data_IF_275560097217
#
_entry.id   IF_275560097217
#
_cell.length_a   1.000
_cell.length_b   1.000
_cell.length_c   1.000
_cell.angle_alpha   90.00
_cell.angle_beta   90.00
_cell.angle_gamma   90.00
#
_symmetry.space_group_name_H-M   'P 1'
#
loop_
_entity.id
_entity.type
_entity.pdbx_description
1 polymer ?
#
# COMPACT_ATOMS: atom_id res chain seq x y z
N UNK A 1 -1.56 -18.21 31.54
CA UNK A 1 -0.20 -17.17 31.99
C UNK A 1 0.42 -15.99 31.32
N UNK A 2 0.60 -15.19 32.32
CA UNK A 2 0.98 -13.64 31.32
C UNK A 2 1.95 -14.18 30.54
N UNK A 3 1.72 -13.22 29.40
CA UNK A 3 2.85 -13.14 28.33
C UNK A 3 4.35 -12.45 28.94
N UNK A 4 5.74 -12.59 28.32
CA UNK A 4 6.85 -12.39 28.98
C UNK A 4 6.47 -10.51 28.45
N UNK A 5 6.08 -10.47 27.48
CA UNK A 5 6.01 -8.78 27.16
C UNK A 5 5.03 -8.00 28.55
N UNK A 6 3.55 -9.04 28.90
CA UNK A 6 2.50 -8.59 29.84
C UNK A 6 2.98 -8.18 31.05
N UNK A 7 4.33 -8.85 31.85
CA UNK A 7 5.18 -9.04 32.75
C UNK A 7 6.03 -7.83 33.09
N UNK A 8 6.89 -7.91 31.76
CA UNK A 8 8.06 -6.98 31.63
C UNK A 8 7.45 -5.38 31.20
N UNK A 9 6.70 -5.07 30.53
CA UNK A 9 5.95 -3.96 30.20
C UNK A 9 4.19 -3.74 30.15
N UNK A 10 3.52 -3.66 31.38
CA UNK A 10 2.63 -4.08 31.04
C UNK A 10 2.02 -2.73 30.02
N UNK A 11 2.24 -1.62 29.92
CA UNK A 11 1.97 -0.61 29.36
C UNK A 11 1.85 -0.67 27.66
N UNK A 12 2.92 -1.15 27.41
CA UNK A 12 3.32 -1.46 26.05
C UNK A 12 2.34 -2.69 25.71
N UNK A 13 2.01 -3.51 26.38
CA UNK A 13 1.17 -4.67 26.34
C UNK A 13 -0.14 -4.08 26.31
N UNK A 14 -0.64 -3.38 27.41
CA UNK A 14 -2.22 -2.80 26.89
C UNK A 14 -2.16 -1.60 25.99
N UNK A 15 -1.32 -1.22 25.66
CA UNK A 15 -1.67 -0.16 24.07
C UNK A 15 -1.57 -1.38 22.78
N UNK A 16 -0.84 -2.25 22.76
CA UNK A 16 -0.88 -3.72 21.81
C UNK A 16 -2.62 -3.65 21.82
N UNK A 17 -3.03 -4.14 23.15
CA UNK A 17 -4.09 -4.69 23.27
C UNK A 17 -5.48 -3.99 22.61
N UNK A 18 -4.73 -2.14 23.07
CA UNK A 18 -5.79 -1.31 22.73
C UNK A 18 -6.14 -0.90 21.33
N UNK A 19 -4.89 -1.50 20.57
CA UNK A 19 -4.84 -1.32 19.28
C UNK A 19 -5.44 -2.48 18.43
N UNK A 20 -5.29 -3.63 18.87
CA UNK A 20 -6.39 -4.59 18.57
C UNK A 20 -7.57 -4.70 18.71
N UNK A 21 -7.80 -3.97 19.95
CA UNK A 21 -9.56 -4.04 19.77
C UNK A 21 -10.07 -2.80 18.72
N UNK A 22 -9.00 -2.10 18.86
CA UNK A 22 -9.77 -0.60 17.70
C UNK A 22 -9.66 -1.32 16.10
N UNK A 23 -8.80 -2.15 15.81
CA UNK A 23 -8.96 -3.06 14.69
C UNK A 23 -10.49 -3.85 14.56
N UNK A 24 -10.66 -4.65 15.81
CA UNK A 24 -11.47 -5.23 15.20
C UNK A 24 -12.82 -4.66 15.12
N UNK A 25 -13.33 -3.54 16.09
CA UNK A 25 -14.05 -2.43 16.04
C UNK A 25 -14.10 -1.68 14.76
N UNK A 26 -13.38 -1.68 13.63
CA UNK A 26 -13.56 -0.62 13.08
C UNK A 26 -13.57 -0.90 11.19
N UNK A 27 -13.70 -0.46 10.81
CA UNK A 27 -14.03 -0.64 9.20
C UNK A 27 -12.74 -0.16 8.77
N UNK A 28 -11.76 -0.38 7.85
CA UNK A 28 -10.50 0.08 7.70
C UNK A 28 -10.40 0.21 6.00
N UNK A 29 -10.99 1.17 5.79
CA UNK A 29 -10.47 1.17 4.35
C UNK A 29 -9.35 2.30 3.97
N UNK A 30 -8.40 2.20 4.23
CA UNK A 30 -7.00 2.80 3.89
C UNK A 30 -6.39 1.99 2.52
N UNK A 31 -6.20 2.14 1.26
CA UNK A 31 -6.17 1.51 0.77
C UNK A 31 -4.68 0.53 0.69
N UNK A 32 -3.91 1.24 1.48
CA UNK A 32 -2.42 0.64 1.75
C UNK A 32 -2.49 -0.10 2.83
N UNK A 33 -3.43 -0.23 3.32
CA UNK A 33 -3.36 -1.19 4.70
C UNK A 33 -4.19 -2.67 4.91
N UNK A 34 -3.47 -3.66 5.35
CA UNK A 34 -4.34 -4.55 5.36
C UNK A 34 -3.96 -5.66 6.50
N UNK A 35 -4.11 -6.83 6.82
CA UNK A 35 -4.36 -8.01 7.96
C UNK A 35 -3.39 -8.77 7.42
N UNK A 36 -1.99 -9.31 7.77
CA UNK A 36 -1.45 -10.22 7.35
C UNK A 36 -1.47 -11.17 8.15
N UNK A 37 -0.90 -12.45 7.72
CA UNK A 37 -1.21 -14.01 8.24
C UNK A 37 -0.38 -14.03 9.62
N UNK A 38 -0.76 -14.89 9.76
CA UNK A 38 -0.55 -15.30 11.33
C UNK A 38 1.13 -16.01 11.03
N UNK A 39 1.16 -17.03 9.94
CA UNK A 39 2.74 -17.12 9.56
C UNK A 39 3.25 -16.09 9.59
N UNK A 40 3.28 -14.57 8.72
CA UNK A 40 3.84 -13.95 8.31
C UNK A 40 3.94 -13.05 10.31
N UNK A 41 3.31 -12.94 10.94
CA UNK A 41 3.74 -12.53 12.56
C UNK A 41 4.39 -13.25 13.18
N UNK A 42 4.78 -14.48 13.26
CA UNK A 42 5.38 -15.34 13.48
C UNK A 42 7.00 -15.28 12.62
N UNK A 43 7.00 -15.21 12.19
CA UNK A 43 8.38 -14.95 11.23
C UNK A 43 9.01 -13.40 11.52
N UNK A 44 8.17 -12.54 11.46
CA UNK A 44 8.33 -11.03 11.67
C UNK A 44 9.00 -10.90 13.45
N UNK A 45 8.03 -12.08 14.66
CA UNK A 45 8.43 -12.24 15.80
C UNK A 45 9.82 -12.95 16.17
N UNK A 46 10.42 -13.49 15.14
CA UNK A 46 11.18 -14.92 15.58
C UNK A 46 12.46 -13.98 15.77
N UNK A 47 13.46 -15.21 16.02
CA UNK A 47 15.37 -15.53 16.53
C UNK A 47 15.47 -14.37 15.34
N UNK A 48 15.66 -14.44 14.52
CA UNK A 48 15.82 -13.56 13.04
C UNK A 48 16.17 -12.03 13.69
N UNK A 49 15.24 -11.37 14.89
CA UNK A 49 14.93 -9.92 14.61
C UNK A 49 16.99 -9.85 15.87
N UNK A 50 17.64 -10.79 16.01
CA UNK A 50 19.13 -10.77 16.60
C UNK A 50 20.09 -10.60 15.42
N UNK A 51 19.57 -11.02 14.33
CA UNK A 51 20.88 -11.51 13.64
C UNK A 51 20.97 -9.99 12.64
N UNK A 52 22.28 -10.24 12.05
CA UNK A 52 22.98 -9.05 11.59
C UNK A 52 23.95 -9.55 10.12
N UNK A 53 23.41 -9.33 9.14
CA UNK A 53 23.67 -9.44 7.85
C UNK A 53 24.43 -8.79 6.66
N UNK A 54 25.47 -8.04 6.57
CA UNK A 54 25.34 -6.97 5.69
C UNK A 54 26.13 -7.62 4.36
N UNK A 55 25.77 -7.14 3.42
CA UNK A 55 25.92 -7.84 2.28
C UNK A 55 24.91 -8.41 1.61
N UNK A 56 25.25 -10.11 0.84
CA UNK A 56 24.52 -10.67 0.01
C UNK A 56 24.74 -12.03 0.37
N UNK A 57 23.76 -13.10 0.26
CA UNK A 57 24.03 -14.86 -0.13
C UNK A 57 25.04 -14.80 -0.57
N UNK A 58 26.25 -15.39 0.60
CA UNK A 58 27.80 -16.04 -0.24
C UNK A 58 28.69 -14.70 -0.61
N UNK A 59 28.82 -13.64 -0.09
CA UNK A 59 28.94 -12.35 -0.37
C UNK A 59 28.68 -11.71 1.03
N UNK A 60 28.92 -11.92 2.30
CA UNK A 60 28.64 -11.10 3.38
C UNK A 60 29.84 -10.86 4.25
N UNK A 61 29.53 -9.99 5.28
CA UNK A 61 30.97 -9.18 5.61
C UNK A 61 30.98 -9.83 7.40
N UNK A 62 30.12 -10.46 7.82
CA UNK A 62 30.21 -11.76 8.84
C UNK A 62 29.90 -13.03 8.67
N UNK A 63 30.27 -13.53 9.65
CA UNK A 63 30.20 -15.67 9.88
C UNK A 63 28.67 -15.55 10.10
N UNK A 64 28.87 -16.88 10.26
CA UNK A 64 27.11 -17.10 10.79
C UNK A 64 26.01 -17.17 9.82
N UNK A 65 25.92 -17.06 8.65
CA UNK A 65 25.20 -16.63 7.73
C UNK A 65 24.73 -17.64 6.70
N UNK A 66 24.66 -18.89 7.68
CA UNK A 66 24.36 -20.26 6.82
C UNK A 66 22.85 -20.53 6.49
N UNK A 67 22.65 -19.83 7.85
CA UNK A 67 20.47 -19.78 7.36
C UNK A 67 20.28 -18.65 6.97
N UNK A 68 20.72 -17.67 7.30
CA UNK A 68 20.15 -16.41 6.73
C UNK A 68 20.20 -16.26 4.96
N UNK A 69 21.46 -16.84 4.45
CA UNK A 69 21.76 -16.98 2.77
C UNK A 69 20.72 -17.38 2.67
N UNK A 70 19.99 -18.89 3.00
CA UNK A 70 19.86 -19.62 2.84
C UNK A 70 17.82 -18.83 2.89
N UNK A 71 17.63 -18.38 3.54
CA UNK A 71 16.39 -17.58 4.24
C UNK A 71 16.62 -16.43 3.06
N UNK A 72 17.55 -15.56 2.56
CA UNK A 72 16.90 -14.39 1.69
C UNK A 72 17.18 -15.06 0.21
N UNK A 73 18.20 -16.37 -0.15
CA UNK A 73 18.38 -16.99 -0.98
C UNK A 73 16.58 -17.47 -1.99
N UNK A 74 15.94 -17.73 -0.39
CA UNK A 74 14.72 -18.57 -1.02
C UNK A 74 13.93 -17.46 -1.22
N UNK A 75 13.91 -16.16 -0.78
CA UNK A 75 12.89 -15.22 -0.63
C UNK A 75 12.85 -14.65 -1.87
N UNK A 76 13.96 -14.41 -1.88
CA UNK A 76 14.29 -13.59 -3.78
C UNK A 76 14.00 -14.79 -4.93
N UNK A 77 14.16 -16.11 -4.89
CA UNK A 77 13.53 -16.83 -5.47
C UNK A 77 11.90 -17.15 -6.02
N UNK A 78 11.60 -16.75 -4.86
CA UNK A 78 9.69 -16.50 -4.71
C UNK A 78 9.40 -15.49 -5.44
N UNK A 79 10.25 -14.62 -5.01
CA UNK A 79 10.35 -13.10 -5.51
C UNK A 79 9.70 -13.22 -7.23
N UNK A 80 11.45 -14.11 -7.72
CA UNK A 80 11.64 -13.62 -9.22
C UNK A 80 10.46 -14.70 -9.74
N UNK A 81 10.38 -16.00 -9.11
CA UNK A 81 8.67 -16.72 -9.47
C UNK A 81 7.65 -15.89 -9.87
N UNK A 82 7.02 -15.33 -8.61
CA UNK A 82 6.29 -14.52 -8.46
C UNK A 82 5.56 -13.46 -9.40
N UNK A 83 7.03 -13.18 -9.65
CA UNK A 83 6.58 -11.58 -10.58
C UNK A 83 6.87 -11.86 -11.92
N UNK A 84 7.91 -12.72 -12.29
CA UNK A 84 8.32 -13.53 -13.62
C UNK A 84 9.40 -12.45 -14.15
N UNK A 85 10.03 -12.16 -12.73
CA UNK A 85 11.44 -11.01 -12.89
C UNK A 85 12.88 -11.89 -13.30
N UNK A 86 13.80 -11.40 -13.99
CA UNK A 86 15.20 -12.07 -13.74
C UNK A 86 15.71 -11.82 -12.60
N UNK A 87 15.69 -10.87 -11.86
CA UNK A 87 16.37 -10.47 -10.63
C UNK A 87 15.69 -10.10 -9.38
N UNK A 88 15.80 -9.87 -8.37
CA UNK A 88 14.93 -9.11 -7.45
C UNK A 88 16.13 -9.35 -5.90
N UNK A 89 15.67 -7.61 -5.48
CA UNK A 89 16.42 -7.67 -4.20
C UNK A 89 15.22 -7.18 -2.79
N UNK A 90 15.09 -8.28 -2.12
CA UNK A 90 14.38 -8.25 -0.90
C UNK A 90 14.50 -7.25 0.59
N UNK A 91 15.58 -7.00 0.31
CA UNK A 91 16.45 -6.03 1.48
C UNK A 91 15.55 -4.54 1.47
N UNK A 92 15.35 -4.10 0.93
CA UNK A 92 14.93 -2.64 1.32
C UNK A 92 14.30 -2.69 2.38
N UNK A 93 14.41 -1.41 2.98
CA UNK A 93 13.44 -1.07 4.53
C UNK A 93 12.04 -0.84 4.20
N UNK A 94 11.49 -0.38 3.12
CA UNK A 94 10.54 0.61 2.38
C UNK A 94 10.47 0.44 1.21
N UNK A 95 8.88 1.10 0.93
CA UNK A 95 8.96 1.23 -1.07
C UNK A 95 9.64 2.48 -1.21
N UNK A 96 10.05 3.34 0.20
CA UNK A 96 10.48 4.98 -0.52
C UNK A 96 12.21 4.61 -0.56
N UNK A 97 12.50 3.52 0.25
CA UNK A 97 14.04 2.82 0.33
C UNK A 97 14.05 2.45 -1.28
N UNK A 98 13.18 1.42 -1.48
CA UNK A 98 13.28 0.55 -3.19
C UNK A 98 13.23 1.79 -4.23
N UNK A 99 12.21 2.89 -4.20
CA UNK A 99 12.15 3.97 -4.86
C UNK A 99 13.83 3.74 -5.28
N UNK A 100 14.42 5.14 -4.04
CA UNK A 100 15.69 5.46 -4.14
C UNK A 100 16.68 4.83 -4.73
N UNK A 101 16.65 3.52 -4.18
CA UNK A 101 17.69 2.57 -4.64
C UNK A 101 17.74 2.22 -6.09
N UNK A 102 16.33 2.16 -6.52
CA UNK A 102 16.14 1.97 -8.59
C UNK A 102 16.63 3.25 -8.75
N UNK A 103 16.27 5.01 -8.66
CA UNK A 103 16.84 5.72 -9.08
C UNK A 103 18.38 5.71 -9.36
N UNK A 104 19.26 5.43 -7.68
CA UNK A 104 20.59 5.71 -7.62
C UNK A 104 20.79 4.60 -8.32
N UNK A 105 20.33 3.02 -8.95
CA UNK A 105 21.02 2.03 -9.37
C UNK A 105 21.19 2.96 -11.16
N UNK A 106 20.67 3.89 -11.61
CA UNK A 106 19.89 4.02 -12.86
C UNK A 106 20.66 5.45 -13.25
N UNK A 107 20.29 6.17 -12.16
CA UNK A 107 21.06 7.76 -12.40
C UNK A 107 22.12 8.37 -11.12
N UNK A 108 22.80 9.48 -11.73
CA UNK A 108 23.57 9.97 -10.57
C UNK A 108 22.85 11.51 -10.26
N UNK A 109 23.27 12.21 -9.40
CA UNK A 109 22.45 12.98 -8.78
C UNK A 109 22.92 14.14 -9.55
N UNK A 110 21.70 14.99 -9.96
CA UNK A 110 21.60 16.26 -10.31
C UNK A 110 21.01 15.55 -12.15
N UNK A 111 20.63 14.55 -12.30
CA UNK A 111 19.94 13.96 -13.09
C UNK A 111 18.68 14.36 -12.99
N UNK A 112 17.71 14.25 -14.34
CA UNK A 112 16.28 14.73 -14.74
C UNK A 112 15.70 13.48 -14.08
N UNK A 113 14.63 13.07 -13.44
CA UNK A 113 13.52 12.16 -13.06
C UNK A 113 12.20 12.71 -13.83
N UNK A 114 11.16 12.19 -13.94
CA UNK A 114 9.87 12.23 -14.67
C UNK A 114 9.02 11.46 -13.92
N UNK A 115 7.82 12.40 -13.13
CA UNK A 115 7.09 10.86 -11.92
C UNK A 115 5.65 11.69 -12.20
N UNK A 116 4.78 11.24 -11.47
CA UNK A 116 3.42 11.26 -11.47
C UNK A 116 3.49 12.21 -10.23
N UNK A 117 2.57 13.90 -10.12
CA UNK A 117 2.29 14.79 -9.31
C UNK A 117 2.03 14.41 -8.00
N UNK A 118 2.00 14.70 -6.95
CA UNK A 118 1.19 14.10 -5.70
C UNK A 118 -0.41 14.41 -5.77
N UNK A 119 -0.54 15.88 -6.05
CA UNK A 119 -2.20 16.00 -6.06
C UNK A 119 -2.73 15.18 -7.06
N UNK A 120 -2.35 14.67 -8.13
CA UNK A 120 -2.39 14.20 -9.04
C UNK A 120 -2.77 12.42 -8.73
N UNK A 121 -2.02 12.28 -7.60
CA UNK A 121 -1.91 10.76 -6.90
C UNK A 121 -0.46 9.87 -7.17
N UNK A 122 0.46 10.72 -7.82
CA UNK A 122 1.44 10.40 -7.07
C UNK A 122 2.24 10.02 -5.90
N UNK A 123 3.67 9.06 -5.36
CA UNK A 123 4.04 9.31 -4.25
C UNK A 123 5.11 10.33 -3.74
N UNK A 124 5.66 10.73 -2.71
CA UNK A 124 6.14 11.49 -2.52
C UNK A 124 7.56 11.31 -2.88
N UNK A 125 8.06 10.04 -3.69
CA UNK A 125 9.31 9.86 -3.75
C UNK A 125 9.62 9.85 -5.40
N UNK A 126 8.11 10.60 -6.09
CA UNK A 126 8.18 10.45 -7.45
C UNK A 126 8.55 11.73 -8.33
N UNK A 127 9.33 12.56 -7.45
CA UNK A 127 10.13 13.53 -7.07
C UNK A 127 9.06 14.67 -6.70
N UNK A 128 8.23 14.85 -5.62
CA UNK A 128 7.61 15.72 -5.28
C UNK A 128 8.73 16.72 -4.46
N UNK A 129 8.17 18.11 -4.74
CA UNK A 129 9.22 18.93 -3.94
C UNK A 129 9.67 19.29 -2.89
N UNK A 130 8.84 18.57 -1.82
CA UNK A 130 9.70 18.27 -0.41
C UNK A 130 9.61 17.07 -0.21
N UNK A 131 10.19 16.46 -1.25
CA UNK A 131 10.39 14.90 -0.85
C UNK A 131 12.52 15.08 -0.96
N UNK A 132 13.31 14.55 -0.84
CA UNK A 132 14.26 14.36 -0.54
C UNK A 132 14.49 13.85 -2.13
N UNK A 133 13.87 12.87 -3.27
CA UNK A 133 13.85 13.14 -4.35
C UNK A 133 14.46 14.53 -4.92
N UNK A 134 13.46 15.12 -4.81
CA UNK A 134 13.39 16.62 -5.82
C UNK A 134 14.68 17.37 -5.37
N UNK A 135 15.43 17.09 -3.82
CA UNK A 135 16.72 17.74 -3.75
C UNK A 135 18.47 16.75 -4.33
N UNK A 136 18.22 15.65 -4.77
CA UNK A 136 19.10 14.95 -5.38
C UNK A 136 19.16 15.26 -7.00
N UNK A 137 17.73 14.77 -7.06
CA UNK A 137 17.42 14.71 -8.58
C UNK A 137 16.55 16.29 -9.32
N UNK A 138 16.71 16.81 -10.69
CA UNK A 138 15.68 17.53 -11.13
C UNK A 138 14.70 16.96 -11.27
N UNK A 139 13.46 17.36 -10.94
CA UNK A 139 11.92 16.96 -10.96
C UNK A 139 11.40 16.92 -11.91
N UNK A 140 10.60 16.48 -12.93
CA UNK A 140 9.66 16.91 -13.97
C UNK A 140 8.71 15.97 -13.38
N UNK A 141 7.46 16.90 -13.16
CA UNK A 141 6.46 16.51 -12.66
C UNK A 141 5.53 16.12 -14.00
N UNK A 142 4.53 15.40 -14.54
CA UNK A 142 3.45 15.19 -15.13
C UNK A 142 1.95 14.79 -14.49
N UNK A 143 0.78 15.19 -14.87
CA UNK A 143 -0.27 15.14 -14.37
C UNK A 143 -1.07 14.40 -14.94
N UNK A 144 -2.72 13.87 -14.46
CA UNK A 144 -3.15 13.09 -14.94
C UNK A 144 -4.18 14.39 -15.89
N UNK A 145 -5.23 14.01 -16.71
CA UNK A 145 -6.36 14.80 -17.23
C UNK A 145 -7.29 15.16 -16.44
N UNK A 146 -7.27 16.56 -16.03
CA UNK A 146 -8.46 16.77 -14.82
C UNK A 146 -9.60 17.00 -14.92
N UNK A 147 -10.51 16.57 -16.30
CA UNK A 147 -11.59 16.66 -16.69
C UNK A 147 -11.89 14.42 -16.64
N UNK A 148 -11.00 13.88 -17.05
CA UNK A 148 -11.52 12.50 -17.12
C UNK A 148 -10.83 11.77 -15.73
N UNK A 149 -9.75 12.79 -15.20
CA UNK A 149 -8.64 11.86 -14.07
C UNK A 149 -8.25 10.79 -14.28
N UNK A 150 -7.74 10.62 -15.61
CA UNK A 150 -7.07 9.03 -16.41
C UNK A 150 -5.84 9.83 -17.12
N UNK A 151 -4.65 9.21 -17.41
CA UNK A 151 -3.33 10.05 -18.03
C UNK A 151 -3.45 9.87 -19.40
N UNK A 152 -2.83 10.93 -19.28
CA UNK A 152 -2.67 11.59 -20.60
C UNK A 152 -1.33 11.31 -21.06
N UNK A 153 -1.21 10.07 -22.06
CA UNK A 153 -0.08 9.61 -22.45
C UNK A 153 0.80 10.50 -23.48
N UNK A 154 -0.04 11.20 -24.63
CA UNK A 154 0.23 12.14 -25.17
C UNK A 154 0.79 13.32 -24.62
N UNK A 155 0.48 14.02 -23.24
CA UNK A 155 1.31 15.10 -22.74
C UNK A 155 2.30 14.01 -21.90
N UNK A 156 2.06 13.03 -21.31
CA UNK A 156 3.60 12.49 -20.87
C UNK A 156 4.50 12.16 -22.00
N UNK A 157 4.47 11.92 -23.37
CA UNK A 157 5.05 11.85 -24.60
C UNK A 157 5.96 13.36 -24.70
N UNK A 158 5.28 13.86 -24.77
CA UNK A 158 5.64 15.23 -24.77
C UNK A 158 6.59 15.89 -23.74
N UNK A 159 6.09 15.87 -22.50
CA UNK A 159 6.88 16.55 -21.29
C UNK A 159 8.52 15.35 -21.87
N UNK A 160 8.25 14.26 -21.84
CA UNK A 160 9.53 13.38 -21.79
C UNK A 160 10.60 13.79 -22.83
N UNK A 161 9.85 14.19 -24.46
CA UNK A 161 10.89 14.70 -25.47
C UNK A 161 11.61 16.01 -25.18
N UNK A 162 10.54 16.48 -24.64
CA UNK A 162 11.16 18.28 -23.91
C UNK A 162 12.28 18.34 -22.87
N UNK A 163 12.08 17.40 -22.17
CA UNK A 163 12.56 17.51 -20.96
C UNK A 163 13.83 16.69 -21.01
N UNK A 164 13.92 15.18 -21.46
CA UNK A 164 14.68 14.45 -21.68
C UNK A 164 14.96 13.75 -20.66
N UNK A 165 14.05 13.26 -19.44
CA UNK A 165 14.72 12.91 -18.31
C UNK A 165 15.57 11.67 -18.57
N UNK A 166 16.68 11.14 -17.49
CA UNK A 166 17.44 9.90 -17.28
C UNK A 166 16.31 8.88 -17.19
N UNK A 167 15.39 8.92 -16.36
CA UNK A 167 14.24 8.07 -15.77
C UNK A 167 13.02 8.55 -15.79
N UNK A 168 12.06 7.84 -16.20
CA UNK A 168 10.63 8.05 -16.12
C UNK A 168 10.00 6.71 -15.82
N UNK A 169 9.28 7.46 -14.47
CA UNK A 169 8.42 6.39 -13.34
C UNK A 169 7.19 6.63 -13.84
N UNK A 170 6.43 5.50 -13.80
CA UNK A 170 5.10 4.91 -13.29
C UNK A 170 4.46 4.43 -12.53
N UNK A 171 3.36 4.76 -12.00
CA UNK A 171 2.37 4.23 -10.61
C UNK A 171 2.08 5.43 -9.89
N UNK A 172 1.47 4.76 -8.93
CA UNK A 172 0.54 5.95 -8.00
C UNK A 172 0.21 5.11 -7.00
N UNK A 173 0.04 6.29 -5.91
CA UNK A 173 -0.68 5.90 -4.86
C UNK A 173 -2.09 6.15 -4.52
N UNK A 174 -2.74 7.14 -5.50
CA UNK A 174 -4.31 7.53 -5.55
C UNK A 174 -4.59 7.84 -6.80
N UNK A 175 -3.75 6.57 -7.55
CA UNK A 175 -5.14 6.14 -9.08
C UNK A 175 -5.81 5.03 -8.98
N UNK A 176 -7.12 5.62 -9.13
CA UNK A 176 -8.29 3.90 -9.45
C UNK A 176 -8.04 3.36 -10.78
N UNK A 177 -7.57 3.48 -11.62
CA UNK A 177 -7.95 2.99 -12.70
C UNK A 177 -6.12 1.96 -13.26
N UNK A 178 -6.71 1.55 -14.49
CA UNK A 178 -5.86 0.25 -15.32
C UNK A 178 -4.51 1.48 -15.69
N UNK A 179 -2.74 1.01 -15.40
CA UNK A 179 -2.28 1.53 -15.70
C UNK A 179 -1.52 0.98 -17.30
N UNK A 180 -1.58 1.42 -18.09
CA UNK A 180 -0.51 1.22 -19.23
C UNK A 180 1.08 0.96 -19.13
N UNK A 181 1.58 0.20 -18.74
CA UNK A 181 3.18 0.20 -18.46
C UNK A 181 3.81 -0.17 -19.71
N UNK A 182 3.29 -0.57 -20.58
CA UNK A 182 3.86 -1.05 -22.26
C UNK A 182 3.84 0.41 -22.77
N UNK A 183 3.09 1.15 -22.78
CA UNK A 183 3.24 2.63 -23.20
C UNK A 183 4.19 3.36 -22.34
N UNK A 184 4.33 3.42 -21.41
CA UNK A 184 5.37 3.81 -20.56
C UNK A 184 6.74 3.26 -21.03
N UNK A 185 6.94 2.27 -20.88
CA UNK A 185 8.14 2.00 -21.29
C UNK A 185 8.11 1.93 -23.10
N UNK A 186 7.53 2.30 -23.67
CA UNK A 186 7.31 2.68 -25.71
C UNK A 186 7.48 4.28 -25.25
N UNK A 187 7.18 4.74 -24.34
CA UNK A 187 7.92 6.56 -23.85
C UNK A 187 9.18 6.46 -23.91
N UNK A 188 9.59 5.97 -22.76
CA UNK A 188 10.99 5.88 -21.99
C UNK A 188 12.34 5.13 -23.29
N UNK A 189 11.30 4.30 -23.79
CA UNK A 189 12.40 3.83 -25.46
C UNK A 189 12.68 5.33 -25.92
N UNK A 190 12.00 6.34 -26.77
CA UNK A 190 11.74 6.67 -27.75
C UNK A 190 12.35 8.20 -26.94
N UNK A 191 12.89 8.35 -26.05
CA UNK A 191 13.71 9.39 -25.41
C UNK A 191 14.72 8.93 -24.65
N UNK A 192 15.36 7.33 -24.86
CA UNK A 192 16.51 6.86 -24.12
C UNK A 192 16.73 7.22 -22.63
N UNK A 193 15.54 7.23 -22.32
CA UNK A 193 15.20 6.72 -20.29
C UNK A 193 15.11 6.04 -20.06
N UNK A 194 15.37 4.94 -18.89
CA UNK A 194 15.05 4.11 -18.09
C UNK A 194 13.64 4.04 -17.64
N UNK A 195 12.88 3.26 -17.94
CA UNK A 195 11.53 3.08 -17.41
C UNK A 195 11.58 2.53 -15.43
N UNK A 196 11.51 2.99 -14.74
CA UNK A 196 10.76 2.49 -13.50
C UNK A 196 9.65 2.93 -12.93
N UNK A 197 8.90 1.43 -12.70
CA UNK A 197 7.73 1.46 -12.34
C UNK A 197 7.16 1.00 -11.03
N UNK A 198 6.75 1.50 -10.22
CA UNK A 198 6.70 1.56 -8.41
C UNK A 198 5.35 0.78 -8.54
N UNK A 199 4.84 -0.11 -8.77
CA UNK A 199 3.68 -1.21 -8.78
C UNK A 199 3.13 -1.63 -6.73
N UNK A 200 3.73 -0.87 -5.68
CA UNK A 200 3.48 -0.95 -4.08
C UNK A 200 2.32 -0.89 -3.97
N UNK A 201 0.81 -0.10 -4.65
CA UNK A 201 -0.57 -0.21 -4.58
C UNK A 201 -1.01 -1.47 -5.02
N UNK A 202 -0.36 -1.75 -6.55
CA UNK A 202 -1.21 -2.93 -7.07
C UNK A 202 -0.39 -4.46 -6.81
N UNK A 203 0.73 -4.18 -6.40
CA UNK A 203 1.40 -5.41 -6.47
C UNK A 203 1.09 -6.99 -6.45
N UNK A 204 0.03 -7.18 -5.17
CA UNK A 204 -0.66 -8.41 -5.30
C UNK A 204 -1.70 -8.72 -6.35
N UNK A 205 -2.50 -7.53 -7.04
CA UNK A 205 -2.93 -7.38 -8.26
C UNK A 205 -2.73 -7.82 -9.45
N UNK A 206 -1.51 -7.79 -9.49
CA UNK A 206 -0.49 -7.74 -10.61
C UNK A 206 0.05 -9.31 -10.82
N UNK A 207 0.67 -9.87 -9.59
CA UNK A 207 0.63 -11.21 -8.83
C UNK A 207 -0.37 -11.93 -9.42
N UNK A 208 -1.83 -11.38 -9.27
CA UNK A 208 -2.59 -12.52 -9.45
C UNK A 208 -3.30 -12.26 -10.74
N UNK A 209 -2.51 -11.45 -11.41
CA UNK A 209 -2.96 -11.10 -13.35
C UNK A 209 -4.19 -10.60 -13.42
N UNK A 210 -4.62 -10.05 -12.52
CA UNK A 210 -5.42 -9.15 -12.31
C UNK A 210 -5.17 -7.24 -12.80
N UNK A 211 -3.81 -7.01 -12.36
CA UNK A 211 -3.23 -6.00 -13.37
C UNK A 211 -2.56 -6.30 -13.83
N UNK A 212 -2.15 -5.56 -15.27
CA UNK A 212 -1.05 -6.15 -16.23
C UNK A 212 0.23 -5.93 -15.34
N UNK A 213 1.54 -6.62 -15.17
CA UNK A 213 2.66 -6.81 -15.15
C UNK A 213 3.04 -5.47 -15.65
N UNK A 214 4.58 -4.74 -15.11
CA UNK A 214 5.12 -3.62 -15.65
C UNK A 214 6.73 -4.85 -15.84
N UNK A 215 6.72 -5.93 -15.65
CA UNK A 215 8.36 -6.10 -15.25
C UNK A 215 8.49 -6.78 -17.15
N UNK A 216 7.49 -7.04 -17.90
CA UNK A 216 8.43 -6.95 -19.64
C UNK A 216 8.45 -5.68 -19.95
N UNK A 217 8.42 -4.67 -19.61
CA UNK A 217 8.58 -3.18 -19.65
C UNK A 217 9.30 -2.10 -19.29
N UNK A 218 9.57 -2.82 -17.67
CA UNK A 218 10.12 -1.61 -16.82
C UNK A 218 11.43 -2.01 -16.71
N UNK A 219 12.77 -1.15 -16.55
CA UNK A 219 13.90 -1.33 -16.56
C UNK A 219 14.03 -2.17 -14.86
N UNK A 220 13.26 -1.51 -14.18
CA UNK A 220 13.52 -1.82 -12.39
C UNK A 220 11.91 -1.63 -12.24
N UNK A 221 11.58 -2.22 -11.16
CA UNK A 221 9.86 -2.43 -10.58
C UNK A 221 10.20 -2.50 -9.09
N UNK A 222 9.67 -1.50 -8.56
CA UNK A 222 9.79 -1.46 -6.94
C UNK A 222 7.96 -1.76 -6.88
N UNK A 223 8.69 -2.37 -5.43
CA UNK A 223 6.73 -2.56 -4.59
C UNK A 223 7.23 -2.40 -3.05
N UNK A 224 6.24 -2.36 -2.50
CA UNK A 224 6.07 -2.53 -0.92
C UNK A 224 5.19 -3.95 -0.41
N UNK A 225 5.82 -4.43 0.06
CA UNK A 225 5.47 -5.96 0.74
C UNK A 225 4.29 -5.95 1.84
N UNK A 226 3.47 -4.96 2.03
CA UNK A 226 2.22 -4.56 2.93
C UNK A 226 1.08 -4.39 2.98
N UNK A 227 0.96 -4.07 1.11
CA UNK A 227 -0.68 -3.67 0.88
C UNK A 227 -1.11 -4.74 0.10
N UNK A 228 -1.95 -4.65 -1.07
CA UNK A 228 -2.30 -5.56 -1.79
C UNK A 228 -1.94 -7.29 -1.42
N UNK A 229 -0.62 -7.06 -1.35
CA UNK A 229 0.21 -8.00 -1.76
C UNK A 229 0.06 -8.86 0.31
N UNK A 230 -0.19 -7.75 0.50
CA UNK A 230 -0.23 -8.69 2.33
C UNK A 230 0.71 -9.45 3.15
N UNK A 231 1.76 -8.88 2.84
CA UNK A 231 3.15 -9.64 3.61
C UNK A 231 3.56 -8.22 4.74
N UNK A 232 4.90 -8.55 5.95
CA UNK A 232 4.93 -7.68 6.20
C UNK A 232 5.49 -6.03 5.67
N UNK A 233 5.88 -5.11 6.45
CA UNK A 233 6.25 -4.01 6.13
C UNK A 233 7.54 -3.84 5.49
N UNK A 234 7.38 -3.67 3.99
CA UNK A 234 9.06 -3.90 3.42
C UNK A 234 9.15 -3.11 2.14
N UNK A 235 9.91 -3.43 1.95
CA UNK A 235 10.38 -3.15 0.16
C UNK A 235 10.98 -3.90 -0.67
N UNK A 236 10.74 -4.19 -2.04
CA UNK A 236 11.53 -5.08 -2.92
C UNK A 236 11.90 -4.17 -4.32
N UNK A 237 12.63 -5.07 -5.02
CA UNK A 237 13.20 -4.28 -6.14
C UNK A 237 13.05 -5.92 -6.82
N UNK A 238 12.62 -5.37 -8.01
CA UNK A 238 12.28 -6.37 -9.35
C UNK A 238 13.25 -5.83 -10.36
N UNK A 239 14.05 -6.32 -11.30
CA UNK A 239 14.93 -5.85 -12.48
C UNK A 239 15.40 -6.82 -13.34
N UNK A 240 15.69 -6.09 -14.66
CA UNK A 240 16.56 -6.71 -15.68
C UNK A 240 17.90 -7.63 -14.83
N UNK A 241 18.65 -8.51 -15.88
CA UNK A 241 19.45 -8.93 -14.83
C UNK A 241 20.92 -8.07 -15.25
N UNK A 242 20.41 -7.18 -16.04
CA UNK A 242 21.84 -6.21 -16.77
C UNK A 242 21.60 -5.35 -15.57
N UNK A 243 20.64 -4.71 -14.69
CA UNK A 243 20.98 -4.32 -13.68
C UNK A 243 20.38 -4.74 -11.71
N UNK A 244 21.18 -5.90 -12.02
CA UNK A 244 20.73 -6.81 -10.72
C UNK A 244 22.42 -6.15 -9.85
N UNK A 245 23.58 -5.80 -10.41
CA UNK A 245 24.52 -5.25 -9.51
C UNK A 245 24.54 -3.78 -9.24
N UNK A 246 23.86 -3.15 -10.04
CA UNK A 246 23.44 -1.83 -9.97
C UNK A 246 22.60 -1.65 -8.41
N UNK A 247 21.57 -2.03 -8.36
CA UNK A 247 20.48 -2.26 -7.90
C UNK A 247 21.16 -3.10 -6.26
N UNK A 248 21.83 -3.97 -6.30
CA UNK A 248 22.29 -4.43 -5.17
C UNK A 248 23.23 -3.23 -4.58
N UNK A 249 24.03 -2.74 -5.22
CA UNK A 249 25.12 -1.76 -4.83
C UNK A 249 24.22 -0.09 -4.04
N UNK A 250 23.60 -0.36 -4.64
CA UNK A 250 22.12 0.87 -4.08
C UNK A 250 21.50 0.66 -3.23
N UNK A 251 21.14 -0.26 -2.80
CA UNK A 251 20.76 -1.22 -1.57
C UNK A 251 21.86 -1.06 -0.42
N UNK A 252 22.70 -1.80 -0.70
CA UNK A 252 23.90 -2.23 0.08
C UNK A 252 25.09 -2.03 -0.77
N UNK A 253 26.01 -1.11 -0.42
CA UNK A 253 26.32 0.02 1.08
C UNK A 253 25.33 1.26 0.39
N UNK A 254 25.02 1.31 -0.24
CA UNK A 254 24.53 2.47 -1.04
C UNK A 254 24.02 3.05 0.19
N UNK A 255 22.45 2.72 0.25
CA UNK A 255 21.07 3.88 1.19
C UNK A 255 21.62 2.60 2.64
N UNK A 256 21.61 1.68 2.78
CA UNK A 256 21.37 0.80 4.17
C UNK A 256 22.34 -0.07 4.30
N UNK A 257 22.51 -0.29 5.71
CA UNK A 257 23.68 -1.29 6.29
C UNK A 257 22.96 -2.92 6.62
N UNK A 258 22.88 -3.35 7.08
CA UNK A 258 22.09 -4.93 7.09
C UNK A 258 20.74 -5.01 7.15
N UNK A 259 20.54 -5.93 6.38
CA UNK A 259 19.37 -6.09 6.36
C UNK A 259 18.25 -6.79 7.48
N UNK A 260 16.82 -6.26 8.00
CA UNK A 260 16.01 -6.58 9.03
C UNK A 260 15.44 -8.00 8.46
N UNK A 261 16.00 -8.90 8.70
CA UNK A 261 16.42 -10.40 8.65
C UNK A 261 14.69 -10.96 9.28
N UNK A 262 14.71 -10.55 10.29
CA UNK A 262 12.94 -11.16 10.44
C UNK A 262 11.93 -10.30 9.16
N UNK A 263 12.22 -9.35 9.03
CA UNK A 263 11.21 -8.82 7.91
C UNK A 263 11.62 -9.46 6.82
N UNK A 264 12.47 -9.93 6.13
CA UNK A 264 13.12 -10.32 4.89
C UNK A 264 12.45 -12.12 4.88
N UNK A 265 12.61 -12.23 6.26
CA UNK A 265 11.81 -14.02 6.61
C UNK A 265 10.62 -13.88 6.51
N UNK A 266 10.12 -12.70 6.83
CA UNK A 266 7.94 -12.70 6.46
C UNK A 266 7.44 -12.48 5.33
N UNK A 267 8.65 -11.57 4.28
CA UNK A 267 8.60 -11.68 2.87
C UNK A 267 8.72 -12.59 2.41
N UNK A 268 9.81 -13.87 3.12
CA UNK A 268 9.91 -15.07 2.18
C UNK A 268 8.47 -15.80 2.52
N UNK A 269 7.81 -15.11 3.57
CA UNK A 269 6.05 -16.32 3.75
C UNK A 269 4.54 -15.64 3.50
N UNK A 270 4.95 -14.34 2.98
CA UNK A 270 4.02 -13.64 2.25
C UNK A 270 4.58 -14.04 0.62
N UNK A 271 5.50 -14.26 0.14
CA UNK A 271 5.52 -14.64 -1.37
C UNK A 271 4.92 -16.01 -1.36
N UNK A 272 5.31 -17.01 -0.57
CA UNK A 272 4.51 -18.30 -0.55
C UNK A 272 3.31 -18.57 -0.51
N UNK A 273 2.29 -17.56 0.17
CA UNK A 273 1.65 -16.81 0.66
C UNK A 273 1.11 -16.68 -0.97
N UNK A 274 0.91 -15.55 -1.51
CA UNK A 274 1.16 -15.23 -2.82
C UNK A 274 0.69 -16.12 -3.83
N UNK A 275 1.50 -17.05 -3.93
CA UNK A 275 1.35 -17.99 -5.02
C UNK A 275 0.48 -19.18 -4.97
N UNK A 276 -0.67 -18.61 -4.34
CA UNK A 276 -2.03 -19.84 -4.25
C UNK A 276 -3.14 -19.50 -4.72
N UNK A 277 -3.87 -20.47 -5.25
CA UNK A 277 -5.22 -20.36 -5.82
C UNK A 277 -5.84 -19.11 -4.78
N UNK A 278 -6.00 -19.00 -3.47
CA UNK A 278 -6.50 -18.65 -2.39
C UNK A 278 -6.23 -17.00 -2.92
N UNK A 279 -5.00 -16.90 -2.69
CA UNK A 279 -4.97 -15.03 -2.75
C UNK A 279 -5.18 -15.29 -4.18
N UNK A 280 -5.38 -15.66 -5.40
CA UNK A 280 -5.49 -15.31 -6.67
C UNK A 280 -7.36 -15.00 -6.65
N UNK A 281 -7.99 -15.72 -5.33
CA UNK A 281 -9.50 -15.72 -5.04
C UNK A 281 -9.58 -14.14 -4.70
N UNK A 282 -8.71 -14.23 -3.65
CA UNK A 282 -8.38 -12.85 -2.56
C UNK A 282 -8.16 -11.27 -3.45
N UNK A 283 -7.41 -11.41 -4.56
CA UNK A 283 -7.25 -10.51 -5.34
C UNK A 283 -8.11 -10.38 -6.27
N UNK A 284 -9.16 -11.14 -6.44
CA UNK A 284 -10.71 -10.92 -7.42
C UNK A 284 -11.55 -9.96 -6.74
N UNK A 285 -11.53 -10.51 -5.51
CA UNK A 285 -12.69 -9.77 -4.92
C UNK A 285 -12.35 -8.73 -3.99
N UNK A 286 -10.98 -8.24 -4.01
CA UNK A 286 -10.81 -6.62 -3.55
C UNK A 286 -11.30 -6.19 -4.59
N UNK A 287 -11.45 -6.55 -6.45
CA UNK A 287 -11.83 -5.80 -7.49
C UNK A 287 -13.03 -5.39 -7.28
N UNK A 288 -13.88 -6.78 -6.80
CA UNK A 288 -14.91 -6.68 -6.93
C UNK A 288 -15.85 -6.33 -5.87
N UNK A 289 -15.07 -6.07 -4.51
CA UNK A 289 -15.62 -5.31 -3.65
C UNK A 289 -15.21 -3.61 -4.40
N UNK A 290 -14.24 -3.45 -4.61
CA UNK A 290 -14.31 -1.93 -4.93
C UNK A 290 -15.37 -0.71 -5.90
N UNK A 291 -15.67 -2.03 -6.82
CA UNK A 291 -16.47 -1.85 -7.96
C UNK A 291 -17.64 -1.81 -7.62
N UNK A 292 -18.26 -2.60 -6.40
CA UNK A 292 -19.51 -2.50 -5.65
C UNK A 292 -19.94 -1.49 -4.59
N UNK A 293 -18.34 -1.10 -4.08
CA UNK A 293 -18.59 0.31 -3.09
C UNK A 293 -18.58 1.38 -4.15
N UNK A 294 -17.62 1.45 -5.18
CA UNK A 294 -17.65 2.65 -6.15
C UNK A 294 -19.15 2.94 -6.97
N UNK A 295 -19.76 1.93 -7.61
CA UNK A 295 -21.09 1.99 -7.64
C UNK A 295 -22.46 2.79 -6.87
N UNK A 296 -22.23 1.62 -6.00
CA UNK A 296 -23.11 2.43 -4.48
C UNK A 296 -22.15 3.76 -4.41
N UNK A 297 -21.62 4.18 -4.51
CA UNK A 297 -21.56 5.98 -3.69
C UNK A 297 -21.86 6.78 -5.52
N UNK A 298 -21.68 6.23 -6.77
CA UNK A 298 -22.45 6.72 -7.92
C UNK A 298 -23.57 6.63 -7.46
N UNK A 299 -24.23 5.96 -6.84
CA UNK A 299 -26.16 5.74 -6.89
C UNK A 299 -26.36 6.66 -6.00
N UNK A 300 -25.70 7.27 -4.70
CA UNK A 300 -25.25 8.64 -4.10
C UNK A 300 -25.21 10.02 -4.18
N UNK A 301 -24.60 10.05 -5.89
CA UNK A 301 -24.60 10.67 -6.11
C UNK A 301 -22.99 11.93 -5.84
N UNK A 302 -22.03 10.57 -5.48
CA UNK A 302 -20.99 11.01 -4.85
C UNK A 302 -20.07 10.88 -6.56
N UNK A 303 -19.04 12.08 -6.71
CA UNK A 303 -18.05 12.32 -7.85
C UNK A 303 -17.06 11.31 -7.55
N UNK A 304 -16.49 10.32 -8.60
CA UNK A 304 -15.58 10.15 -8.23
C UNK A 304 -14.34 10.15 -8.96
N UNK A 305 -12.97 10.63 -9.24
CA UNK A 305 -12.35 11.23 -9.50
C UNK A 305 -11.87 10.61 -11.07
N UNK A 306 -12.24 9.48 -11.42
CA UNK A 306 -12.35 9.07 -12.63
C UNK A 306 -13.26 8.14 -13.11
N UNK A 307 -14.15 8.38 -12.99
CA UNK A 307 -15.67 7.81 -13.14
C UNK A 307 -15.76 6.46 -12.32
N UNK A 308 -15.02 5.94 -11.61
CA UNK A 308 -14.81 4.43 -11.42
C UNK A 308 -13.87 3.46 -10.80
N UNK A 309 -13.61 2.57 -10.65
CA UNK A 309 -11.92 1.98 -10.37
C UNK A 309 -12.07 0.47 -11.26
N UNK A 310 -10.96 0.44 -11.85
CA UNK A 310 -10.17 -0.79 -11.70
C UNK A 310 -9.61 -2.02 -10.89
N UNK A 311 -9.23 -1.08 -9.74
CA UNK A 311 -8.52 -1.52 -9.16
C UNK A 311 -9.00 -2.14 -7.75
N UNK A 312 -8.30 -1.69 -6.69
CA UNK A 312 -8.52 -1.98 -5.33
C UNK A 312 -9.00 -0.37 -4.73
N UNK A 313 -8.55 0.75 -5.09
CA UNK A 313 -8.75 1.82 -4.44
C UNK A 313 -9.84 2.67 -5.52
N UNK A 314 -10.34 3.68 -4.58
CA UNK A 314 -11.80 4.97 -5.10
C UNK A 314 -11.20 5.82 -4.30
N UNK A 315 -11.35 7.35 -5.35
CA UNK A 315 -11.02 8.57 -4.83
C UNK A 315 -12.20 9.59 -5.54
N UNK A 316 -12.54 9.83 -4.10
CA UNK A 316 -13.54 10.56 -4.03
C UNK A 316 -13.90 12.09 -4.35
N UNK A 317 -14.10 12.51 -5.24
CA UNK A 317 -14.22 14.51 -4.97
C UNK A 317 -15.38 14.74 -4.31
N UNK A 318 -15.39 15.75 -2.90
CA UNK A 318 -16.59 16.25 -2.08
C UNK A 318 -16.93 17.48 -2.53
N UNK A 319 -16.67 18.23 -3.79
CA UNK A 319 -17.23 18.95 -4.12
C UNK A 319 -18.61 19.44 -4.37
N UNK A 320 -18.80 18.52 -4.43
CA UNK A 320 -20.42 18.56 -5.11
C UNK A 320 -21.63 17.66 -3.45
N UNK A 321 -20.80 17.60 -2.47
CA UNK A 321 -21.31 17.02 -1.15
C UNK A 321 -20.99 18.67 -0.28
N UNK A 322 -20.23 19.44 -0.55
CA UNK A 322 -20.09 20.36 0.47
C UNK A 322 -19.28 20.33 1.48
N UNK A 323 -18.49 18.93 1.70
CA UNK A 323 -17.57 18.48 2.83
C UNK A 323 -16.57 18.69 2.38
N UNK A 324 -15.96 19.45 3.25
CA UNK A 324 -14.30 18.79 3.56
C UNK A 324 -13.76 17.74 3.38
N UNK A 325 -12.73 16.96 2.81
CA UNK A 325 -12.22 15.75 3.52
C UNK A 325 -11.44 15.84 4.43
N UNK A 326 -11.48 16.57 4.83
CA UNK A 326 -10.65 16.15 6.48
C UNK A 326 -11.84 16.59 7.54
N UNK A 327 -13.01 17.13 7.26
CA UNK A 327 -14.05 16.94 7.97
C UNK A 327 -14.55 15.74 8.35
N UNK A 328 -14.71 15.13 7.13
CA UNK A 328 -15.85 14.30 6.24
C UNK A 328 -15.02 12.71 6.94
N UNK A 329 -13.55 12.77 6.56
CA UNK A 329 -12.50 11.84 7.19
C UNK A 329 -12.66 11.69 8.78
N UNK A 330 -12.88 12.89 9.61
CA UNK A 330 -12.50 12.54 11.18
C UNK A 330 -14.00 12.14 11.48
N UNK A 331 -15.08 12.56 10.63
CA UNK A 331 -16.30 12.19 10.97
C UNK A 331 -16.26 10.75 11.20
N UNK A 332 -16.32 9.99 9.83
CA UNK A 332 -16.26 8.68 9.27
C UNK A 332 -14.91 7.61 10.46
N UNK A 333 -14.02 8.61 11.38
CA UNK A 333 -13.24 7.85 12.23
C UNK A 333 -14.05 7.37 13.06
N UNK A 334 -14.50 8.98 13.82
CA UNK A 334 -15.91 8.41 14.97
C UNK A 334 -16.94 7.78 15.18
N UNK A 335 -17.48 7.46 13.70
CA UNK A 335 -18.38 5.88 13.20
C UNK A 335 -17.67 4.84 12.83
N UNK A 336 -16.25 4.76 13.22
CA UNK A 336 -15.62 4.04 13.46
C UNK A 336 -15.18 3.04 11.34
N UNK A 337 -15.46 4.30 10.63
CA UNK A 337 -15.10 3.69 9.55
C UNK A 337 -13.71 4.75 9.28
N UNK A 338 -12.66 3.93 9.02
CA UNK A 338 -10.84 4.37 9.08
C UNK A 338 -10.49 4.94 7.43
N UNK A 339 -10.46 6.27 7.05
CA UNK A 339 -9.99 6.19 5.93
C UNK A 339 -9.27 7.42 5.59
N UNK A 340 -8.90 8.42 4.55
CA UNK A 340 -8.22 9.27 4.89
C UNK A 340 -8.33 10.55 3.70
N UNK A 341 -8.40 11.18 4.02
CA UNK A 341 -8.47 12.30 3.21
C UNK A 341 -7.29 12.55 2.10
N UNK A 342 -7.46 13.27 0.92
CA UNK A 342 -6.42 13.30 -0.61
C UNK A 342 -6.99 14.24 -0.82
N UNK A 343 -5.60 15.07 -1.96
CA UNK A 343 -6.38 15.69 -2.87
C UNK A 343 -6.64 14.83 -4.10
N UNK A 344 -7.61 16.05 -4.88
CA UNK A 344 -8.11 15.12 -6.09
C UNK A 344 -7.74 16.43 -7.59
N UNK A 345 -7.09 15.27 -8.73
CA UNK A 345 -6.87 15.90 -10.04
C UNK A 345 -7.95 17.12 -10.48
N UNK A 346 -9.27 16.88 -10.06
CA UNK A 346 -10.24 18.01 -10.00
C UNK A 346 -10.08 19.06 -9.35
N UNK A 347 -9.62 19.10 -7.66
CA UNK A 347 -9.35 20.34 -7.05
C UNK A 347 -8.17 19.79 -6.55
N UNK A 348 -7.27 20.49 -7.38
CA UNK A 348 -5.57 20.54 -6.32
C UNK A 348 -5.34 21.56 -5.49
N UNK A 349 -6.50 21.50 -4.51
CA UNK A 349 -6.14 22.60 -3.21
C UNK A 349 -5.11 22.30 -2.56
N UNK A 350 -4.28 23.05 -1.55
CA UNK A 350 -3.71 22.63 -0.66
C UNK A 350 -3.27 21.65 -0.05
N UNK A 351 -2.45 20.46 0.13
CA UNK A 351 -2.18 19.32 0.45
C UNK A 351 -3.22 19.18 2.13
N UNK A 352 -3.11 20.37 2.69
CA UNK A 352 -3.33 20.56 4.08
C UNK A 352 -5.03 20.86 4.17
N UNK A 353 -5.52 21.21 3.32
CA UNK A 353 -6.96 21.49 2.99
C UNK A 353 -7.84 20.19 2.15
N UNK A 354 -7.83 19.39 1.24
CA UNK A 354 -8.08 18.66 0.39
C UNK A 354 -9.31 18.17 0.77
N UNK A 355 -10.22 18.24 -0.70
CA UNK A 355 -11.53 17.96 -1.04
C UNK A 355 -11.58 16.79 -1.12
N UNK A 356 -10.70 15.75 -1.38
CA UNK A 356 -11.02 14.32 -1.23
C UNK A 356 -11.17 13.58 -0.35
N UNK A 357 -11.80 12.17 -0.80
CA UNK A 357 -11.42 11.13 -0.01
C UNK A 357 -10.76 9.37 -0.17
N UNK A 358 -10.23 9.13 0.27
CA UNK A 358 -9.62 8.10 -0.59
C UNK A 358 -9.77 6.26 0.25
N UNK A 359 -10.66 6.17 -0.43
CA UNK A 359 -10.71 4.59 -0.17
C UNK A 359 -10.12 3.21 -0.77
N UNK A 360 -10.19 1.86 0.02
CA UNK A 360 -9.72 0.82 -0.45
C UNK A 360 -10.22 -0.10 0.00
N UNK A 361 -9.92 -1.85 -0.32
CA UNK A 361 -10.89 -2.73 0.11
C UNK A 361 -9.89 -3.99 0.24
N UNK A 362 -8.68 -3.83 0.32
CA UNK A 362 -8.02 -4.87 0.75
C UNK A 362 -8.30 -5.72 2.45
N UNK A 363 -8.70 -4.81 2.99
CA UNK A 363 -8.47 -5.17 4.57
C UNK A 363 -10.06 -5.90 4.55
N UNK A 364 -11.07 -4.82 4.45
CA UNK A 364 -12.32 -5.29 4.00
C UNK A 364 -12.03 -6.98 3.60
N UNK A 365 -11.73 -7.43 2.53
CA UNK A 365 -11.58 -8.66 1.74
C UNK A 365 -11.27 -9.29 2.73
N UNK A 366 -9.86 -9.29 3.45
CA UNK A 366 -9.47 -10.10 4.00
C UNK A 366 -9.89 -10.52 5.31
N UNK A 367 -11.18 -9.73 5.99
CA UNK A 367 -12.40 -10.05 6.71
C UNK A 367 -13.09 -11.18 6.20
N UNK A 368 -13.37 -11.54 4.93
CA UNK A 368 -14.53 -11.74 4.56
C UNK A 368 -15.56 -11.35 3.99
N UNK A 369 -15.78 -9.45 4.20
CA UNK A 369 -16.44 -9.37 3.29
C UNK A 369 -16.72 -9.01 1.75
N UNK A 370 -17.30 -9.59 1.50
CA UNK A 370 -17.94 -9.15 -0.28
C UNK A 370 -18.60 -8.09 -0.56
N UNK A 371 -19.72 -7.85 -1.94
CA UNK A 371 -19.72 -6.90 -2.51
C UNK A 371 -21.35 -6.23 -1.78
N UNK A 372 -21.92 -7.10 -0.94
CA UNK A 372 -22.89 -6.56 -0.28
C UNK A 372 -22.55 -6.05 1.25
N UNK A 373 -21.36 -6.56 1.65
CA UNK A 373 -21.27 -5.47 2.68
C UNK A 373 -20.36 -4.17 2.33
N UNK A 374 -19.67 -4.20 1.16
CA UNK A 374 -19.02 -3.26 0.32
C UNK A 374 -19.94 -2.24 -0.21
N UNK A 375 -21.67 -2.29 -0.37
CA UNK A 375 -22.25 -2.07 -0.68
C UNK A 375 -23.12 -0.82 0.65
N UNK A 376 -23.12 -1.97 1.55
CA UNK A 376 -23.47 -1.49 3.14
C UNK A 376 -22.74 -0.42 3.84
N UNK A 377 -21.48 -0.84 3.57
CA UNK A 377 -20.18 0.61 4.00
C UNK A 377 -20.58 1.62 2.87
N UNK A 378 -20.98 2.00 1.94
CA UNK A 378 -21.16 2.53 1.04
C UNK A 378 -22.24 3.34 1.96
N UNK A 379 -23.43 3.08 2.21
CA UNK A 379 -24.61 3.25 2.71
C UNK A 379 -24.71 4.05 3.93
N UNK A 380 -23.17 3.55 4.82
CA UNK A 380 -23.50 4.11 5.76
C UNK A 380 -22.40 5.46 5.79
N UNK A 381 -21.56 5.18 4.80
CA UNK A 381 -20.19 6.55 4.12
C UNK A 381 -21.28 7.72 4.09
N UNK A 382 -22.69 7.53 3.17
CA UNK A 382 -23.29 7.98 2.38
C UNK A 382 -24.35 8.79 4.03
N UNK A 383 -25.10 7.81 5.04
CA UNK A 383 -25.55 8.47 5.79
C UNK A 383 -24.59 9.28 7.00
N UNK A 384 -23.30 9.19 6.85
CA UNK A 384 -22.21 10.14 7.81
C UNK A 384 -21.93 11.46 6.76
N UNK A 385 -21.99 11.29 5.68
CA UNK A 385 -21.98 13.09 4.60
C UNK A 385 -22.95 13.62 5.28
N UNK A 386 -24.10 12.87 4.94
CA UNK A 386 -25.65 13.76 5.19
C UNK A 386 -25.74 14.08 6.39
N UNK A 387 -25.40 14.08 7.47
CA UNK A 387 -25.01 14.30 8.82
C UNK A 387 -24.13 14.59 9.72
N UNK A 388 -23.04 15.13 8.69
CA UNK A 388 -21.35 14.92 9.17
C UNK A 388 -21.19 16.47 10.67
N UNK A 389 -22.20 16.76 10.91
CA UNK A 389 -22.61 17.81 12.09
C UNK A 389 -23.28 17.04 12.91
N UNK A 390 -24.23 16.37 12.71
CA UNK A 390 -24.82 15.54 13.85
C UNK A 390 -24.41 14.66 14.37
N UNK A 391 -23.59 14.62 15.56
CA UNK A 391 -23.22 13.68 16.60
C UNK A 391 -23.57 12.51 16.94
N UNK A 392 -24.84 12.42 17.19
CA UNK A 392 -25.59 11.74 17.80
C UNK A 392 -26.24 10.34 16.55
N UNK A 393 -26.17 11.23 15.35
CA UNK A 393 -25.88 10.34 14.06
C UNK A 393 -24.78 9.67 13.72
N UNK A 394 -23.89 9.99 13.78
CA UNK A 394 -22.27 9.79 13.74
C UNK A 394 -21.97 8.29 14.60
N UNK A 395 -22.41 8.79 15.69
CA UNK A 395 -22.27 7.74 16.84
C UNK A 395 -23.41 6.07 16.41
N UNK A 396 -24.38 6.54 15.94
CA UNK A 396 -25.68 5.06 15.78
C UNK A 396 -24.95 4.77 14.74
N UNK A 397 -24.43 5.49 13.81
CA UNK A 397 -23.65 4.11 12.18
C UNK A 397 -22.69 4.19 13.00
N UNK A 398 -21.70 4.71 14.08
CA UNK A 398 -20.54 3.90 14.67
C UNK A 398 -20.81 2.18 15.18
N UNK A 399 -22.47 2.30 15.59
CA UNK A 399 -22.96 0.92 16.46
C UNK A 399 -23.35 0.17 15.19
N UNK A 400 -23.72 0.34 14.05
CA UNK A 400 -24.34 -0.17 13.15
C UNK A 400 -22.87 -0.92 12.70
N UNK A 401 -21.84 -0.09 12.06
CA UNK A 401 -20.34 -0.33 12.30
C UNK A 401 -19.89 -1.38 13.06
N UNK A 402 -19.82 -1.49 14.70
CA UNK A 402 -19.56 -2.48 15.32
C UNK A 402 -19.85 -3.35 14.88
N UNK A 403 -21.39 -3.58 14.90
CA UNK A 403 -22.72 -4.86 14.39
C UNK A 403 -22.06 -5.66 13.33
N UNK A 404 -21.58 -4.96 12.34
CA UNK A 404 -20.96 -5.35 11.10
C UNK A 404 -19.44 -6.36 11.12
N UNK A 405 -18.65 -5.25 12.05
CA UNK A 405 -17.28 -5.68 12.30
C UNK A 405 -17.03 -6.85 12.90
N UNK A 406 -18.74 -7.14 13.80
CA UNK A 406 -18.44 -8.11 15.01
C UNK A 406 -18.67 -9.31 13.63
N UNK A 407 -19.57 -9.59 12.40
CA UNK A 407 -20.13 -10.78 11.82
C UNK A 407 -18.58 -10.80 11.30
N UNK A 408 -17.76 -10.43 10.71
CA UNK A 408 -16.16 -10.21 10.11
C UNK A 408 -14.85 -9.95 10.91
N UNK A 409 -14.93 -11.09 11.79
CA UNK A 409 -13.68 -10.30 12.53
C UNK A 409 -12.62 -10.29 12.05
N UNK A 410 -11.52 -9.79 12.04
CA UNK A 410 -10.32 -9.90 11.95
C UNK A 410 -9.79 -11.24 12.23
N UNK A 411 -9.09 -11.56 10.85
CA UNK A 411 -8.61 -13.50 11.06
C UNK A 411 -7.77 -13.65 12.54
N UNK A 412 -8.02 -14.86 12.73
CA UNK A 412 -7.77 -15.39 14.31
C UNK A 412 -5.95 -14.97 14.62
N UNK A 413 -5.48 -15.13 13.03
CA UNK A 413 -3.56 -14.87 13.34
C UNK A 413 -3.27 -13.45 14.22
N UNK A 414 -4.17 -12.98 14.04
CA UNK A 414 -4.31 -11.45 14.93
C UNK A 414 -4.51 -11.77 16.76
N UNK A 415 -5.49 -12.37 16.74
CA UNK A 415 -5.88 -12.60 18.21
C UNK A 415 -5.06 -13.92 18.37
N UNK A 416 -4.36 -13.91 19.29
CA UNK A 416 -3.44 -14.89 20.13
C UNK A 416 -4.63 -15.45 21.16
N UNK A 417 -5.08 -16.77 20.88
CA UNK A 417 -6.16 -17.00 21.71
C UNK A 417 -5.39 -17.25 22.88
N UNK A 418 -5.93 -16.18 23.95
CA UNK A 418 -5.83 -16.89 25.43
C UNK A 418 -7.12 -17.77 25.32
N UNK A 419 -6.17 -19.07 25.42
CA UNK A 419 -7.20 -20.30 25.88
C UNK A 419 -8.10 -19.44 27.47
N UNK A 420 -7.33 -19.19 28.13
CA UNK A 420 -7.75 -19.10 29.52
C UNK A 420 -8.67 -17.97 29.37
N UNK A 421 -8.66 -17.00 28.87
CA UNK A 421 -9.73 -15.83 28.91
C UNK A 421 -10.78 -15.29 27.39
N UNK A 422 -11.37 -16.19 27.51
CA UNK A 422 -13.01 -16.26 27.12
C UNK A 422 -13.59 -15.06 26.77
N UNK A 423 -13.11 -13.89 27.25
CA UNK A 423 -13.82 -12.37 27.76
C UNK A 423 -13.31 -11.67 26.54
N UNK A 424 -11.92 -11.47 26.13
CA UNK A 424 -11.07 -10.81 25.48
C UNK A 424 -12.13 -9.88 23.88
N UNK A 425 -13.41 -10.56 23.82
CA UNK A 425 -14.21 -10.36 22.41
C UNK A 425 -16.17 -10.90 22.84
N UNK A 426 -16.15 -9.98 23.99
CA UNK A 426 -17.80 -10.02 24.13
C UNK A 426 -17.87 -8.89 23.21
N UNK A 427 -19.35 -9.14 22.58
CA UNK A 427 -19.75 -7.75 21.79
C UNK A 427 -20.32 -6.69 22.64
N UNK A 428 -20.36 -7.33 23.99
CA UNK A 428 -21.27 -6.65 24.93
C UNK A 428 -20.35 -5.85 25.56
N UNK A 429 -18.77 -5.63 25.63
CA UNK A 429 -17.69 -5.15 26.45
C UNK A 429 -17.61 -3.71 25.62
N UNK A 430 -18.39 -2.84 26.29
CA UNK A 430 -18.07 -0.99 26.34
C UNK A 430 -16.77 -1.08 26.03
N UNK A 431 -16.34 -0.41 24.70
CA UNK A 431 -15.15 -0.09 24.11
C UNK A 431 -15.20 0.64 25.25
N UNK A 432 -14.33 1.01 26.20
CA UNK A 432 -13.84 2.28 26.46
C UNK A 432 -13.37 3.47 25.78
N UNK A 433 -14.06 4.40 26.12
CA UNK A 433 -13.97 5.65 25.29
C UNK A 433 -12.70 6.01 24.58
N UNK A 434 -12.55 6.20 23.39
CA UNK A 434 -11.18 6.53 22.51
C UNK A 434 -10.73 7.72 23.40
N UNK A 435 -10.00 7.40 23.95
CA UNK A 435 -9.33 8.85 25.13
C UNK A 435 -8.31 8.88 23.85
N UNK A 436 -8.81 10.32 23.03
CA UNK A 436 -8.35 11.60 22.62
C UNK A 436 -9.13 12.25 22.27
#
# INVERSE_FOLDING_TARGET
MATALERYDPQIFELIRQEKARQSACIRLIPSENYVSRAVMEASGSCLTNKYSEGYPGRRYYEGQQVTDLIETVAQQRAKKLFQADYANVQPYSGSIANWAAYLALAEPGDTIMGLSLPHGGHLTHGWKVSVTSRVFKSVQYTVDPKTGRFDYDQIEDLAKKYRPKIIISGATAYPREIDFEIFGQIAKKVGAYHVSDIAHIAGLVVAGIHKSPVPYADIVSTTTHKTLRGPRGGMLLCKAEHAENVDKAVFPGLQGGPHMHTLTAIAVAMAEADTPEFIAYAKQIVKNARALAEKLLEYGFNLSSGGTDNHLILIDLQNKNVPGKKLAKALDRARIVTNYNTTPMNPLHPANPTGLRLGTPAITTRGMKEEQARQIASLINKVVENVDNESVVEEVGKEVLLLSSQFPVPEHFIIPNKDNPEMLRPSDPLTPWLF
#
